data_IF_129930658561
#
_entry.id   IF_129930658561
#
_cell.length_a   1.000
_cell.length_b   1.000
_cell.length_c   1.000
_cell.angle_alpha   90.00
_cell.angle_beta   90.00
_cell.angle_gamma   90.00
#
_symmetry.space_group_name_H-M   'P 1'
#
loop_
_entity.id
_entity.type
_entity.pdbx_description
1 polymer ?
#
# COMPACT_ATOMS: atom_id res chain seq x y z
N UNK A 1 -2.13 -40.86 -17.94
CA UNK A 1 -2.79 -39.92 -17.90
C UNK A 1 -1.74 -38.85 -17.69
N UNK A 2 -0.49 -38.58 -17.58
CA UNK A 2 0.54 -37.45 -18.27
C UNK A 2 0.74 -36.73 -19.35
N UNK A 3 0.71 -37.70 -20.42
CA UNK A 3 0.74 -37.28 -22.06
C UNK A 3 -0.53 -35.86 -21.80
N UNK A 4 -1.66 -36.56 -21.98
CA UNK A 4 -2.86 -35.36 -22.28
C UNK A 4 -2.65 -34.67 -20.98
N UNK A 5 -2.02 -34.31 -20.25
CA UNK A 5 -1.96 -33.02 -19.45
C UNK A 5 -0.76 -32.23 -19.47
N UNK A 6 0.16 -32.91 -20.04
CA UNK A 6 1.21 -32.10 -20.77
C UNK A 6 0.90 -31.43 -22.55
N UNK A 7 -0.09 -31.74 -22.67
CA UNK A 7 -0.80 -31.60 -24.94
C UNK A 7 -1.55 -30.33 -23.85
N UNK A 8 -2.04 -30.55 -22.83
CA UNK A 8 -3.04 -28.93 -22.20
C UNK A 8 -2.69 -27.90 -21.82
N UNK A 9 -1.36 -28.58 -21.01
CA UNK A 9 -0.50 -26.90 -20.18
C UNK A 9 0.11 -26.60 -21.29
N UNK A 10 0.72 -27.30 -22.70
CA UNK A 10 1.36 -26.55 -24.09
C UNK A 10 0.48 -25.99 -24.63
N UNK A 11 -0.36 -26.27 -24.88
CA UNK A 11 -1.81 -25.68 -25.84
C UNK A 11 -2.59 -24.28 -25.03
N UNK A 12 -2.55 -24.39 -23.12
CA UNK A 12 -2.59 -23.05 -22.56
C UNK A 12 -1.77 -22.28 -22.18
N UNK A 13 -0.73 -22.45 -22.60
CA UNK A 13 0.99 -22.04 -21.61
C UNK A 13 0.70 -20.48 -21.81
N UNK A 14 0.32 -19.42 -22.92
CA UNK A 14 0.14 -18.52 -22.75
C UNK A 14 -1.13 -17.73 -21.51
N UNK A 15 -2.29 -18.38 -21.72
CA UNK A 15 -2.89 -18.11 -20.54
C UNK A 15 -2.45 -18.53 -18.77
N UNK A 16 -1.91 -19.70 -18.88
CA UNK A 16 -1.16 -19.82 -18.06
C UNK A 16 0.12 -19.21 -17.40
N UNK A 17 0.63 -18.55 -18.43
CA UNK A 17 1.90 -17.76 -17.44
C UNK A 17 0.97 -16.58 -17.48
N UNK A 18 -0.07 -16.14 -17.92
CA UNK A 18 -0.87 -14.62 -17.86
C UNK A 18 -1.12 -14.76 -16.65
N UNK A 19 -1.74 -15.97 -15.71
CA UNK A 19 -2.40 -15.94 -14.95
C UNK A 19 -1.59 -15.96 -13.66
N UNK A 20 -0.45 -16.76 -13.94
CA UNK A 20 0.84 -16.49 -12.90
C UNK A 20 1.33 -15.23 -12.85
N UNK A 21 1.49 -14.57 -13.96
CA UNK A 21 2.17 -12.96 -13.89
C UNK A 21 0.86 -12.56 -12.96
N UNK A 22 -0.14 -12.53 -13.31
CA UNK A 22 -1.43 -11.86 -12.55
C UNK A 22 -1.41 -12.08 -10.98
N UNK A 23 -1.16 -13.30 -11.03
CA UNK A 23 -1.12 -13.71 -9.52
C UNK A 23 -0.29 -13.52 -8.74
N UNK A 24 1.08 -13.20 -9.16
CA UNK A 24 2.36 -12.77 -8.55
C UNK A 24 2.14 -11.16 -8.67
N UNK A 25 1.56 -10.50 -9.25
CA UNK A 25 1.75 -9.04 -9.36
C UNK A 25 0.65 -8.65 -8.23
N UNK A 26 -0.20 -9.76 -7.88
CA UNK A 26 -1.44 -9.36 -6.70
C UNK A 26 -1.33 -9.36 -5.92
N UNK A 27 -0.53 -10.95 -5.16
CA UNK A 27 0.53 -10.85 -4.09
C UNK A 27 1.57 -9.83 -3.74
N UNK A 28 2.33 -9.11 -4.89
CA UNK A 28 3.00 -8.06 -4.98
C UNK A 28 2.08 -6.85 -4.17
N UNK A 29 0.88 -6.61 -5.21
CA UNK A 29 0.34 -5.66 -4.43
C UNK A 29 -0.03 -5.77 -2.85
N UNK A 30 -0.93 -6.90 -2.87
CA UNK A 30 -1.24 -7.13 -1.18
C UNK A 30 -0.48 -6.64 -0.14
N UNK A 31 1.09 -7.21 -0.77
CA UNK A 31 2.39 -7.50 0.65
C UNK A 31 2.81 -5.81 0.52
N UNK A 32 2.60 -5.10 -0.38
CA UNK A 32 3.09 -3.69 -0.50
C UNK A 32 2.01 -2.88 0.29
N UNK A 33 0.75 -3.15 -0.33
CA UNK A 33 -0.39 -2.32 0.22
C UNK A 33 -1.36 -2.32 1.89
N UNK A 34 -1.05 -3.61 2.57
CA UNK A 34 -1.81 -3.81 3.50
C UNK A 34 -3.07 -4.64 3.57
N UNK A 35 -3.01 -4.60 2.12
CA UNK A 35 -4.68 -4.95 1.52
C UNK A 35 -5.21 -6.23 2.18
N UNK A 36 -6.06 -6.98 2.81
CA UNK A 36 -6.84 -8.47 2.69
C UNK A 36 -6.78 -9.18 1.20
N UNK A 37 -5.75 -9.85 1.39
CA UNK A 37 -5.22 -10.54 0.25
C UNK A 37 -6.34 -11.32 -0.45
N UNK A 38 -7.99 -11.68 -0.08
CA UNK A 38 -9.19 -11.95 -0.65
C UNK A 38 -9.92 -10.41 -1.44
N UNK A 39 -9.23 -9.23 -1.07
CA UNK A 39 -9.63 -8.73 -1.78
C UNK A 39 -9.29 -9.06 -3.29
N UNK A 40 -7.66 -8.59 -3.11
CA UNK A 40 -7.29 -9.07 -4.97
C UNK A 40 -7.20 -10.10 -5.43
N UNK A 41 -7.62 -11.21 -4.85
CA UNK A 41 -8.30 -12.41 -5.06
C UNK A 41 -9.29 -12.44 -5.79
N UNK A 42 -10.24 -11.60 -5.18
CA UNK A 42 -11.91 -11.24 -5.82
C UNK A 42 -11.30 -11.06 -6.94
N UNK A 43 -10.60 -9.53 -7.21
CA UNK A 43 -10.35 -8.99 -8.42
C UNK A 43 -10.21 -9.81 -9.37
N UNK A 44 -9.07 -10.69 -9.18
CA UNK A 44 -8.26 -11.72 -10.29
C UNK A 44 -9.29 -12.91 -10.67
N UNK A 45 -10.16 -13.57 -9.64
CA UNK A 45 -11.18 -13.99 -9.93
C UNK A 45 -12.47 -13.35 -10.63
N UNK A 46 -12.64 -12.44 -10.70
CA UNK A 46 -13.78 -11.71 -11.57
C UNK A 46 -12.81 -11.52 -12.98
N UNK A 47 -11.89 -10.91 -12.74
CA UNK A 47 -10.83 -10.84 -14.58
C UNK A 47 -10.83 -12.14 -14.65
N UNK A 48 -10.55 -13.15 -14.01
CA UNK A 48 -10.46 -14.37 -14.97
C UNK A 48 -11.51 -14.96 -15.64
N UNK A 49 -13.00 -14.82 -14.95
CA UNK A 49 -13.95 -15.06 -14.71
C UNK A 49 -14.63 -14.17 -16.59
N UNK A 50 -14.12 -12.68 -16.32
CA UNK A 50 -14.93 -12.42 -17.43
C UNK A 50 -13.80 -12.13 -18.55
N UNK A 51 -12.80 -12.38 -18.54
CA UNK A 51 -11.77 -12.74 -19.66
C UNK A 51 -12.49 -14.37 -20.27
N UNK A 52 -12.29 -15.12 -19.48
CA UNK A 52 -13.15 -16.52 -20.14
C UNK A 52 -14.58 -16.45 -20.62
N UNK A 53 -15.49 -15.89 -19.57
CA UNK A 53 -16.75 -15.68 -20.31
C UNK A 53 -16.95 -14.57 -22.07
N UNK A 54 -15.80 -14.03 -21.97
CA UNK A 54 -15.94 -13.16 -23.47
C UNK A 54 -14.88 -14.02 -24.44
N UNK A 55 -13.83 -15.09 -24.03
CA UNK A 55 -13.75 -15.81 -24.59
C UNK A 55 -14.68 -17.29 -25.60
N UNK A 56 -15.15 -18.10 -24.06
CA UNK A 56 -16.26 -18.19 -24.78
C UNK A 56 -17.34 -17.96 -25.19
N UNK A 57 -17.80 -16.54 -24.65
CA UNK A 57 -19.04 -16.42 -25.96
C UNK A 57 -18.90 -16.43 -27.29
N UNK A 58 -17.47 -15.34 -27.88
CA UNK A 58 -16.89 -15.43 -28.83
C UNK A 58 -16.42 -16.37 -29.92
N UNK A 59 -16.27 -17.54 -29.06
CA UNK A 59 -16.08 -18.55 -29.95
C UNK A 59 -17.24 -18.98 -30.08
N UNK A 60 -18.37 -19.48 -29.42
CA UNK A 60 -19.91 -19.66 -29.66
C UNK A 60 -20.32 -19.06 -30.72
N UNK A 61 -20.53 -17.44 -30.57
CA UNK A 61 -21.20 -16.54 -31.56
C UNK A 61 -20.47 -15.87 -33.06
N UNK A 62 -19.33 -15.55 -32.87
CA UNK A 62 -18.55 -14.84 -33.78
C UNK A 62 -17.41 -15.88 -34.70
N UNK A 63 -16.90 -17.02 -34.33
CA UNK A 63 -15.72 -17.79 -35.15
C UNK A 63 -16.02 -19.19 -34.98
N UNK A 64 -16.25 -19.72 -36.28
CA UNK A 64 -16.49 -21.15 -36.74
C UNK A 64 -15.01 -21.52 -36.75
N UNK A 65 -13.85 -21.08 -36.68
CA UNK A 65 -12.61 -21.89 -36.78
C UNK A 65 -11.73 -21.11 -35.72
N UNK A 66 -11.53 -21.85 -34.36
CA UNK A 66 -10.93 -21.45 -32.97
C UNK A 66 -9.21 -21.36 -33.23
N UNK A 67 -8.81 -21.22 -34.70
CA UNK A 67 -7.24 -21.49 -34.61
C UNK A 67 -6.78 -20.12 -34.26
N UNK A 68 -6.49 -19.60 -34.34
CA UNK A 68 -6.39 -17.62 -33.58
C UNK A 68 -7.52 -16.58 -33.34
N UNK A 69 -7.31 -16.70 -31.94
CA UNK A 69 -8.14 -15.03 -31.58
C UNK A 69 -6.98 -14.07 -31.51
N UNK A 70 -7.30 -13.14 -32.23
CA UNK A 70 -6.94 -11.79 -32.56
C UNK A 70 -5.90 -11.23 -31.67
N UNK A 71 -4.25 -10.96 -31.14
CA UNK A 71 -4.48 -10.48 -29.92
C UNK A 71 -4.52 -9.33 -29.49
N UNK A 72 -5.14 -7.96 -30.80
CA UNK A 72 -5.41 -7.11 -30.66
C UNK A 72 -6.75 -7.01 -29.45
N UNK A 73 -8.06 -8.27 -29.66
CA UNK A 73 -9.16 -8.05 -29.18
C UNK A 73 -9.03 -8.88 -27.52
N UNK A 74 -8.16 -9.73 -27.27
CA UNK A 74 -7.54 -10.02 -25.72
C UNK A 74 -7.58 -9.23 -25.15
N UNK A 75 -6.24 -7.76 -25.97
CA UNK A 75 -5.75 -7.04 -25.35
C UNK A 75 -6.92 -5.69 -25.00
N UNK A 76 -7.97 -5.35 -25.82
CA UNK A 76 -9.35 -4.54 -25.38
C UNK A 76 -10.05 -5.33 -24.47
N UNK A 77 -10.28 -6.35 -24.19
CA UNK A 77 -11.37 -6.64 -23.12
C UNK A 77 -10.70 -6.91 -21.90
N UNK A 78 -9.03 -7.37 -21.87
CA UNK A 78 -8.45 -6.95 -20.84
C UNK A 78 -8.51 -4.95 -20.42
N UNK A 79 -8.20 -3.84 -21.10
CA UNK A 79 -8.02 -2.66 -20.67
C UNK A 79 -9.87 -2.56 -20.25
N UNK A 80 -10.70 -2.76 -20.87
CA UNK A 80 -12.17 -2.83 -20.42
C UNK A 80 -12.47 -3.34 -19.16
N UNK A 81 -11.79 -4.97 -18.43
CA UNK A 81 -11.69 -5.02 -17.62
C UNK A 81 -11.14 -4.28 -16.09
N UNK A 82 -9.81 -3.83 -16.68
CA UNK A 82 -9.08 -3.01 -16.23
C UNK A 82 -9.46 -1.55 -15.39
N UNK A 83 -10.11 -1.02 -16.27
CA UNK A 83 -10.93 -0.12 -16.30
C UNK A 83 -12.02 0.00 -15.40
N UNK A 84 -13.09 -1.21 -15.43
CA UNK A 84 -14.42 -1.57 -14.58
C UNK A 84 -13.98 -1.75 -13.33
N UNK A 85 -12.77 -2.36 -13.03
CA UNK A 85 -12.40 -2.41 -11.51
C UNK A 85 -11.18 -1.46 -11.05
N UNK A 86 -10.91 -0.60 -11.66
CA UNK A 86 -10.59 1.19 -11.36
C UNK A 86 -11.64 1.54 -10.58
N UNK A 87 -12.26 1.90 -11.57
CA UNK A 87 -13.76 3.03 -11.31
C UNK A 87 -14.70 1.82 -9.87
N UNK A 88 -14.81 0.66 -10.32
CA UNK A 88 -15.39 0.08 -8.77
C UNK A 88 -14.33 0.45 -7.45
N UNK A 89 -13.34 0.09 -7.50
CA UNK A 89 -12.12 0.53 -6.99
C UNK A 89 -12.56 1.96 -6.00
N UNK A 90 -12.65 3.11 -7.13
CA UNK A 90 -12.56 4.34 -7.04
C UNK A 90 -14.41 4.14 -5.74
N UNK A 91 -15.34 3.78 -6.05
CA UNK A 91 -16.08 3.85 -5.26
C UNK A 91 -16.46 3.47 -4.20
N UNK A 92 -15.79 2.41 -3.57
CA UNK A 92 -15.62 2.10 -2.49
C UNK A 92 -15.01 3.28 -1.74
N UNK A 93 -16.31 3.78 -0.60
CA UNK A 93 -16.02 5.42 0.47
C UNK A 93 -14.40 5.09 1.51
N UNK A 94 -14.01 3.78 1.97
CA UNK A 94 -12.97 3.55 2.31
C UNK A 94 -11.70 4.64 1.94
N UNK A 95 -10.91 5.18 2.63
CA UNK A 95 -9.64 5.84 2.48
C UNK A 95 -9.95 7.49 1.88
N UNK A 96 -11.26 8.38 2.11
CA UNK A 96 -11.54 9.18 1.45
C UNK A 96 -11.20 9.94 2.94
N UNK A 97 -11.52 9.58 3.97
CA UNK A 97 -11.05 10.46 4.99
C UNK A 97 -10.27 11.00 5.39
N UNK A 98 -9.60 12.51 5.39
CA UNK A 98 -8.10 12.92 5.55
C UNK A 98 -9.21 14.02 6.30
N UNK A 99 -9.89 13.98 7.33
CA UNK A 99 -9.57 14.70 8.71
C UNK A 99 -8.45 14.62 9.63
N UNK A 100 -7.95 15.85 10.06
CA UNK A 100 -7.20 16.18 11.25
C UNK A 100 -7.50 16.17 12.99
N UNK A 101 -7.92 14.99 13.71
CA UNK A 101 -8.28 15.27 14.63
C UNK A 101 -7.74 16.30 15.51
N UNK A 102 -8.72 17.23 16.83
CA UNK A 102 -8.24 17.60 17.47
C UNK A 102 -6.74 17.58 18.53
N UNK A 103 -5.72 18.32 18.07
CA UNK A 103 -4.34 17.55 19.38
C UNK A 103 -4.15 18.11 20.56
N UNK A 104 -4.06 17.63 21.38
CA UNK A 104 -3.95 17.50 22.64
C UNK A 104 -3.04 17.82 23.88
N UNK A 105 -1.82 17.99 23.06
CA UNK A 105 -0.26 17.77 23.82
C UNK A 105 0.88 16.98 22.38
N UNK A 106 2.18 17.53 23.08
CA UNK A 106 3.28 16.73 22.32
C UNK A 106 4.08 16.42 23.61
N UNK A 107 4.99 15.35 23.48
CA UNK A 107 6.12 15.23 23.73
C UNK A 107 7.06 16.28 24.48
N UNK A 108 7.33 16.49 25.87
CA UNK A 108 8.44 17.60 26.32
C UNK A 108 9.94 16.87 25.85
N UNK A 109 9.98 17.38 24.13
CA UNK A 109 10.55 17.47 23.65
C UNK A 109 11.63 17.76 23.91
N UNK A 110 12.86 17.35 24.27
CA UNK A 110 14.06 17.49 24.71
C UNK A 110 14.98 18.84 24.26
N UNK A 111 14.99 18.79 23.07
CA UNK A 111 15.12 20.13 21.95
C UNK A 111 14.04 20.69 21.17
N UNK A 112 13.79 21.61 20.64
CA UNK A 112 13.32 22.36 19.07
C UNK A 112 14.44 21.61 18.01
N UNK A 113 14.91 21.11 18.13
CA UNK A 113 15.64 20.24 16.77
C UNK A 113 15.10 18.52 16.58
N UNK A 114 14.97 18.49 17.97
CA UNK A 114 14.37 17.11 18.23
C UNK A 114 13.07 17.08 17.74
N UNK A 115 11.75 17.99 18.08
CA UNK A 115 10.62 18.34 17.64
C UNK A 115 10.73 18.19 16.17
N UNK A 116 11.58 19.12 15.36
CA UNK A 116 11.60 19.68 13.80
C UNK A 116 11.86 18.15 13.28
N UNK A 117 12.94 17.54 13.98
CA UNK A 117 13.54 15.90 13.42
C UNK A 117 11.76 15.28 12.79
N UNK A 118 11.29 14.87 14.28
CA UNK A 118 9.87 14.12 14.05
C UNK A 118 8.84 14.70 13.47
N UNK A 119 8.49 16.03 13.78
CA UNK A 119 7.43 16.75 12.87
C UNK A 119 7.67 16.04 10.96
N UNK A 120 9.11 16.32 10.85
CA UNK A 120 9.48 16.15 9.16
C UNK A 120 9.66 14.25 9.03
N UNK A 121 10.14 13.30 10.18
CA UNK A 121 10.29 11.93 9.91
C UNK A 121 9.24 11.32 10.53
N UNK A 122 8.18 11.67 11.09
CA UNK A 122 7.06 10.74 11.82
C UNK A 122 5.66 11.32 11.54
N UNK A 123 5.56 12.71 11.47
CA UNK A 123 4.29 13.74 12.10
C UNK A 123 3.25 12.95 10.66
N UNK A 124 3.59 12.45 9.21
CA UNK A 124 2.37 12.13 8.35
C UNK A 124 1.95 10.61 8.86
N UNK A 125 2.37 10.03 9.57
CA UNK A 125 2.25 9.21 10.45
C UNK A 125 1.35 8.62 11.47
N UNK A 126 2.22 9.33 12.48
CA UNK A 126 2.43 9.36 14.13
C UNK A 126 1.39 10.92 14.76
N UNK A 127 0.90 11.92 14.07
CA UNK A 127 0.25 12.87 14.85
C UNK A 127 -1.03 13.33 14.39
N UNK A 128 -1.64 13.82 14.44
CA UNK A 128 -2.87 14.83 14.08
C UNK A 128 -2.69 15.46 13.27
N UNK A 129 -1.50 16.14 12.60
CA UNK A 129 -1.54 16.98 11.81
C UNK A 129 -0.81 16.13 10.72
N UNK A 130 -1.41 15.25 9.96
CA UNK A 130 -0.72 14.50 8.49
C UNK A 130 -0.87 15.30 7.49
N UNK A 131 -0.45 15.82 6.37
CA UNK A 131 -0.18 16.28 5.63
C UNK A 131 -0.76 15.28 4.59
N UNK A 132 -1.70 15.43 3.97
CA UNK A 132 -2.54 14.22 3.00
C UNK A 132 -1.84 14.82 1.78
N UNK A 133 -1.41 13.32 1.18
CA UNK A 133 -0.69 13.75 -0.38
C UNK A 133 -1.83 13.43 -1.23
N UNK A 134 -2.12 14.22 -2.36
CA UNK A 134 -2.77 14.27 -3.51
C UNK A 134 -2.94 12.57 -3.91
N UNK A 135 -2.18 11.79 -3.76
CA UNK A 135 -2.10 10.42 -4.30
C UNK A 135 -3.17 9.57 -3.11
N UNK A 136 -3.01 9.91 -1.78
CA UNK A 136 -4.37 9.40 -0.96
C UNK A 136 -5.74 9.58 -0.97
N UNK A 137 -6.19 10.77 -2.41
CA UNK A 137 -7.48 10.50 -2.62
C UNK A 137 -7.85 9.66 -3.94
N UNK A 138 -6.37 8.90 -4.19
CA UNK A 138 -6.64 7.94 -5.36
C UNK A 138 -6.82 6.18 -5.01
N UNK A 139 -7.95 5.44 -4.94
CA UNK A 139 -7.78 4.03 -4.93
C UNK A 139 -6.35 3.41 -5.70
N UNK A 140 -5.80 2.40 -5.05
CA UNK A 140 -5.95 2.06 -4.39
C UNK A 140 -4.66 2.54 -3.01
N UNK A 141 -4.41 3.62 -3.51
CA UNK A 141 -3.43 4.39 -2.65
C UNK A 141 -3.89 4.97 -1.40
N UNK A 142 -5.08 5.75 -1.44
CA UNK A 142 -5.99 6.28 -0.64
C UNK A 142 -6.10 5.19 0.77
N UNK A 143 -6.47 4.26 0.60
CA UNK A 143 -6.69 3.22 1.57
C UNK A 143 -5.14 2.92 2.33
N UNK A 144 -4.34 2.65 1.64
CA UNK A 144 -3.30 1.94 1.70
C UNK A 144 -2.45 3.43 2.94
N UNK A 145 -2.70 4.58 2.67
CA UNK A 145 -2.13 6.20 3.40
C UNK A 145 -3.46 6.13 4.51
N UNK A 146 -4.86 5.92 4.13
CA UNK A 146 -5.11 6.11 5.30
C UNK A 146 -4.68 4.77 6.61
N UNK A 147 -4.57 3.64 5.83
CA UNK A 147 -4.39 2.55 7.21
C UNK A 147 -3.18 2.66 7.53
N UNK A 148 -2.28 3.43 7.05
CA UNK A 148 -1.08 3.09 7.93
C UNK A 148 -0.71 4.41 8.56
N UNK A 149 -1.92 5.51 8.56
CA UNK A 149 -1.76 6.69 9.34
C UNK A 149 -3.08 6.07 10.70
N UNK A 150 -4.08 5.49 10.49
CA UNK A 150 -4.57 5.01 11.62
C UNK A 150 -3.58 3.87 12.46
N UNK A 151 -2.94 2.99 11.67
CA UNK A 151 -2.14 2.13 12.53
C UNK A 151 -0.87 2.99 13.04
N UNK A 152 -0.25 3.77 12.46
CA UNK A 152 0.53 4.54 12.85
C UNK A 152 0.06 5.48 14.48
N UNK A 153 -0.71 6.09 14.36
CA UNK A 153 -1.14 6.44 15.56
C UNK A 153 -1.91 5.69 16.38
N UNK A 154 -2.51 4.44 16.55
CA UNK A 154 -2.95 3.93 16.95
C UNK A 154 -1.51 3.10 17.60
N UNK A 155 -0.18 3.10 17.29
CA UNK A 155 0.80 2.71 18.51
C UNK A 155 1.71 3.69 18.87
N UNK A 156 1.61 4.79 18.32
CA UNK A 156 1.89 6.60 18.90
C UNK A 156 1.37 7.49 17.96
N UNK A 157 1.07 8.30 18.97
CA UNK A 157 0.22 9.57 18.46
C UNK A 157 0.76 10.45 19.17
N UNK A 158 1.95 11.52 18.37
CA UNK A 158 2.76 12.78 19.39
C UNK A 158 2.03 13.75 19.45
N UNK A 159 0.26 13.97 18.75
CA UNK A 159 -0.34 14.48 19.47
C UNK A 159 -1.25 14.80 20.33
N UNK A 160 -0.80 13.47 20.66
CA UNK A 160 -2.39 13.19 21.75
C UNK A 160 -1.50 12.76 22.93
N UNK A 161 -0.54 13.54 23.58
CA UNK A 161 0.42 12.96 24.93
C UNK A 161 0.02 13.46 26.14
N UNK A 162 -1.39 13.71 26.61
CA UNK A 162 -2.00 14.30 27.38
C UNK A 162 -2.65 12.50 28.03
N UNK A 163 -2.36 11.25 27.38
CA UNK A 163 -2.70 9.71 27.71
C UNK A 163 -1.34 9.13 27.72
N UNK A 164 -1.61 8.02 28.27
CA UNK A 164 -0.27 7.14 28.04
C UNK A 164 -0.61 6.51 26.30
N UNK A 165 0.97 6.52 26.00
CA UNK A 165 1.21 5.82 24.45
C UNK A 165 1.25 4.31 24.49
N UNK A 166 0.60 3.44 23.86
CA UNK A 166 1.34 2.23 23.44
C UNK A 166 2.58 1.54 23.18
N UNK A 167 3.04 2.60 22.69
CA UNK A 167 4.26 2.16 21.99
C UNK A 167 5.30 3.37 21.59
N UNK A 168 5.13 4.60 22.85
CA UNK A 168 6.21 5.63 23.12
C UNK A 168 6.90 5.62 23.05
N UNK A 169 7.84 4.50 24.08
CA UNK A 169 9.25 4.04 24.98
C UNK A 169 9.19 3.48 23.31
N UNK A 170 9.12 2.85 22.60
CA UNK A 170 9.66 2.14 21.63
C UNK A 170 10.40 3.26 20.28
N UNK A 171 9.72 4.16 20.25
CA UNK A 171 10.14 5.27 18.99
C UNK A 171 11.79 5.14 18.97
N UNK A 172 12.54 5.66 20.27
CA UNK A 172 13.60 5.75 20.15
C UNK A 172 14.39 4.12 19.13
N UNK A 173 13.95 2.83 19.44
CA UNK A 173 14.38 1.55 19.14
C UNK A 173 14.11 1.64 17.77
N UNK A 174 12.70 2.08 17.32
CA UNK A 174 12.66 2.00 15.90
C UNK A 174 13.38 2.14 14.74
N UNK A 175 13.61 3.80 15.53
CA UNK A 175 14.31 4.25 15.14
C UNK A 175 15.79 3.95 14.49
N UNK A 176 16.39 3.13 15.75
CA UNK A 176 17.63 2.89 15.92
C UNK A 176 17.77 1.69 15.41
N UNK A 177 16.56 0.69 15.01
CA UNK A 177 16.77 -0.32 14.03
C UNK A 177 16.89 -0.04 12.68
N UNK A 178 16.17 1.37 11.80
CA UNK A 178 16.03 1.69 10.72
C UNK A 178 14.81 1.39 10.30
N UNK A 179 14.08 0.40 11.23
CA UNK A 179 12.52 0.65 10.92
C UNK A 179 11.65 1.85 10.87
N UNK A 180 12.12 2.94 11.49
CA UNK A 180 11.45 3.77 11.04
C UNK A 180 12.68 5.72 11.23
N UNK A 181 11.91 6.17 10.15
CA UNK A 181 11.04 5.79 8.81
C UNK A 181 11.18 4.68 7.67
N UNK A 182 10.10 3.82 7.24
CA UNK A 182 10.63 2.73 6.71
C UNK A 182 11.03 2.85 5.60
N UNK A 183 11.75 2.17 5.35
CA UNK A 183 12.92 2.54 3.65
C UNK A 183 11.96 3.00 2.61
N UNK A 184 10.66 1.88 2.46
CA UNK A 184 9.55 2.03 1.20
C UNK A 184 9.20 3.77 1.08
N UNK A 185 8.88 4.22 2.33
CA UNK A 185 8.27 5.91 2.49
C UNK A 185 8.93 6.78 1.55
N UNK A 186 10.25 6.69 2.14
CA UNK A 186 11.42 7.84 1.26
C UNK A 186 11.90 7.51 -0.02
N UNK A 187 11.44 5.88 -0.45
CA UNK A 187 11.82 5.08 -2.06
C UNK A 187 11.12 6.08 -2.56
N UNK A 188 11.54 6.36 -3.91
CA UNK A 188 10.84 7.30 -5.20
C UNK A 188 10.45 8.87 -5.11
N UNK A 189 11.40 9.08 -3.83
CA UNK A 189 11.33 10.20 -3.51
C UNK A 189 10.09 11.69 -3.13
N UNK A 190 9.01 10.58 -3.25
CA UNK A 190 7.24 11.13 -2.80
C UNK A 190 7.98 12.05 -1.34
N UNK A 191 8.32 11.03 -0.46
CA UNK A 191 8.79 11.84 1.04
C UNK A 191 10.22 12.02 1.28
N UNK A 192 10.76 12.46 -0.06
CA UNK A 192 12.34 12.68 -0.17
C UNK A 192 12.95 13.72 1.73
N UNK A 193 12.07 14.58 1.76
CA UNK A 193 12.48 15.27 3.34
C UNK A 193 12.29 14.55 4.51
N UNK A 194 11.61 13.39 4.80
CA UNK A 194 11.92 12.38 6.03
C UNK A 194 12.73 11.69 6.05
N UNK A 195 14.11 11.58 4.77
CA UNK A 195 15.26 10.90 4.27
C UNK A 195 16.38 11.31 5.71
N UNK A 196 16.31 11.26 6.95
CA UNK A 196 17.58 11.66 7.75
C UNK A 196 19.05 11.60 7.24
N UNK A 197 19.78 12.43 6.70
CA UNK A 197 20.82 12.56 7.24
C UNK A 197 21.65 11.92 8.45
N UNK A 198 23.28 11.10 8.39
CA UNK A 198 23.78 10.64 8.99
C UNK A 198 23.66 11.68 10.70
N UNK A 199 23.96 12.72 10.36
CA UNK A 199 24.10 14.03 11.36
C UNK A 199 22.39 14.28 12.15
N UNK A 200 21.79 14.03 11.06
CA UNK A 200 20.50 14.35 11.63
C UNK A 200 19.80 12.91 12.49
N UNK A 201 19.76 11.76 12.18
CA UNK A 201 19.84 10.32 12.43
C UNK A 201 20.49 10.39 13.95
N UNK A 202 21.56 10.71 14.36
CA UNK A 202 22.39 10.87 15.53
C UNK A 202 21.42 11.86 16.21
N UNK A 203 21.19 13.18 16.12
CA UNK A 203 20.88 14.02 16.50
C UNK A 203 19.53 14.04 16.89
N UNK A 204 18.95 13.05 15.84
CA UNK A 204 17.37 12.71 16.56
C UNK A 204 17.09 11.57 17.80
N UNK A 205 17.99 10.39 17.63
CA UNK A 205 18.16 9.46 18.67
C UNK A 205 18.69 9.85 20.07
N UNK A 206 19.63 10.81 19.84
CA UNK A 206 20.17 11.62 21.33
C UNK A 206 18.87 12.37 21.63
N UNK A 207 17.98 12.84 20.77
CA UNK A 207 16.84 13.54 21.48
C UNK A 207 16.01 13.16 22.04
N UNK A 208 15.57 11.62 21.14
CA UNK A 208 14.41 10.98 21.15
C UNK A 208 15.00 9.88 22.89
N UNK A 209 16.04 9.45 22.98
CA UNK A 209 16.63 9.31 24.13
C UNK A 209 16.55 10.14 25.48
N UNK A 210 16.71 11.43 25.32
CA UNK A 210 16.37 12.53 26.12
C UNK A 210 15.14 12.87 26.42
N UNK A 211 14.20 12.44 25.67
CA UNK A 211 12.89 13.12 25.61
C UNK A 211 12.46 12.12 26.50
N UNK A 212 10.95 12.51 27.77
CA UNK A 212 10.42 11.28 28.81
C UNK A 212 9.65 10.67 27.76
N UNK A 213 9.44 9.40 28.01
CA UNK A 213 8.39 8.51 27.55
C UNK A 213 8.97 8.29 26.02
N UNK A 214 9.86 8.36 25.94
CA UNK A 214 9.89 8.01 24.02
C UNK A 214 11.07 6.41 23.75
N UNK A 215 11.55 6.25 25.35
CA UNK A 215 13.33 5.57 25.38
C UNK A 215 12.80 4.71 26.49
N UNK A 216 11.90 4.12 27.22
CA UNK A 216 11.79 3.72 29.01
C UNK A 216 11.42 2.33 28.57
#
# INVERSE_FOLDING_TARGET
>A
MGQRLIETLRANRGTLIAGVIIVVLSLVVSAVSGFPSLFMIGLLVAFGLTTWGVYRWRSRHLDPRPDRVPLGSLASSGLVALVVVFLVAQAVPYGRDHSNPPTNGEPAWDTAQTRELVVRACFDCHSNEVDWPWYSNIAPASWAVVKHVQDGRGKVNYQEWNRPQKEGDESFDEVKKGSMPPSYYTFGGLHADAKLTSAELTALLDGLLATPGLSE
#
